data_IF_250743063541
#
_entry.id   IF_250743063541
#
_cell.length_a   1.000
_cell.length_b   1.000
_cell.length_c   1.000
_cell.angle_alpha   90.00
_cell.angle_beta   90.00
_cell.angle_gamma   90.00
#
_symmetry.space_group_name_H-M   'P 1'
#
loop_
_entity.id
_entity.type
_entity.pdbx_description
1 polymer ?
#
# COMPACT_ATOMS: atom_id res chain seq x y z
N UNK A 1 -48.67 -1.26 41.50
CA UNK A 1 -47.40 -0.66 41.84
C UNK A 1 -46.63 -1.93 40.61
N UNK A 2 -46.52 -1.43 39.11
CA UNK A 2 -45.28 -2.30 38.41
C UNK A 2 -44.23 -1.88 38.93
N UNK A 3 -43.04 -2.56 39.54
CA UNK A 3 -41.92 -2.37 39.15
C UNK A 3 -41.44 -2.89 37.87
N UNK A 4 -40.88 -1.38 37.05
CA UNK A 4 -39.63 -2.29 35.95
C UNK A 4 -38.71 -2.44 35.80
N UNK A 5 -37.96 -3.37 35.95
CA UNK A 5 -36.66 -3.14 35.99
C UNK A 5 -36.21 -2.88 34.28
N UNK A 6 -35.19 -1.86 34.21
CA UNK A 6 -34.55 -1.68 33.21
C UNK A 6 -33.42 -2.55 32.87
N UNK A 7 -33.22 -3.42 31.62
CA UNK A 7 -32.20 -4.32 31.44
C UNK A 7 -31.32 -3.37 30.38
N UNK A 8 -30.15 -3.04 31.08
CA UNK A 8 -29.58 -2.40 29.97
C UNK A 8 -28.61 -3.15 29.39
N UNK A 9 -28.90 -3.29 27.72
CA UNK A 9 -27.94 -3.80 27.03
C UNK A 9 -26.72 -3.06 27.20
N UNK A 10 -25.79 -3.70 26.68
CA UNK A 10 -24.09 -3.25 26.71
C UNK A 10 -23.69 -3.26 25.22
N UNK A 11 -24.54 -2.11 24.38
CA UNK A 11 -24.26 -1.79 22.89
C UNK A 11 -22.82 -1.43 22.68
N UNK A 12 -21.95 -2.38 22.40
CA UNK A 12 -20.59 -2.69 22.10
C UNK A 12 -20.43 -1.77 21.03
N UNK A 13 -20.48 -0.29 20.85
CA UNK A 13 -20.18 0.33 19.90
C UNK A 13 -18.86 -0.04 18.68
N UNK A 14 -19.55 -0.74 17.94
CA UNK A 14 -18.17 -1.05 16.92
C UNK A 14 -17.60 0.21 16.34
N UNK A 15 -16.53 0.58 16.78
CA UNK A 15 -16.40 1.67 16.22
C UNK A 15 -15.81 2.03 14.72
N UNK A 16 -15.82 2.61 14.12
CA UNK A 16 -15.90 2.41 12.53
C UNK A 16 -14.34 2.61 12.08
N UNK A 17 -14.51 1.89 11.19
CA UNK A 17 -13.09 1.09 10.45
C UNK A 17 -12.47 2.39 10.31
N UNK A 18 -10.91 2.99 10.56
CA UNK A 18 -10.66 4.02 10.12
C UNK A 18 -10.45 3.54 8.42
N UNK A 19 -10.80 4.96 7.97
CA UNK A 19 -10.38 4.85 5.91
C UNK A 19 -8.93 5.63 6.24
N UNK A 20 -8.23 5.04 4.90
CA UNK A 20 -6.73 6.29 4.43
C UNK A 20 -7.39 7.12 3.81
N UNK A 21 -6.37 8.05 4.41
CA UNK A 21 -6.44 9.59 3.59
C UNK A 21 -5.52 9.47 1.90
N UNK A 22 -6.53 10.15 1.05
CA UNK A 22 -6.09 10.23 -0.39
C UNK A 22 -4.79 10.91 -0.46
N UNK A 23 -3.80 10.68 -1.15
CA UNK A 23 -2.75 11.85 -1.50
C UNK A 23 -3.28 11.97 -3.20
N UNK A 24 -3.96 12.47 -3.61
CA UNK A 24 -3.93 13.37 -5.13
C UNK A 24 -2.95 13.19 -5.64
N UNK A 25 -2.88 12.17 -7.22
CA UNK A 25 -1.07 12.88 -7.36
C UNK A 25 -0.84 13.82 -8.03
N UNK A 26 -2.01 14.58 -8.64
CA UNK A 26 -2.06 16.12 -9.40
C UNK A 26 -2.12 16.89 -8.58
N UNK A 27 -1.94 16.77 -6.93
CA UNK A 27 -1.82 18.04 -6.01
C UNK A 27 -0.95 17.36 -4.94
N UNK A 28 0.02 16.32 -4.63
CA UNK A 28 0.86 16.08 -3.98
C UNK A 28 2.31 17.15 -4.70
N UNK A 29 2.71 17.36 -3.03
CA UNK A 29 4.19 17.58 -3.15
C UNK A 29 4.81 16.96 -3.55
N UNK A 30 5.62 16.86 -4.86
CA UNK A 30 6.48 15.19 -5.69
C UNK A 30 7.80 15.56 -5.08
N UNK A 31 8.45 16.30 -5.03
CA UNK A 31 9.53 16.69 -4.21
C UNK A 31 9.96 15.80 -3.01
N UNK A 32 8.72 15.92 -1.73
CA UNK A 32 8.79 15.01 -0.49
C UNK A 32 8.41 13.56 -0.88
N UNK A 33 8.08 12.77 -1.91
CA UNK A 33 8.45 11.90 -2.61
C UNK A 33 9.01 10.77 -2.94
N UNK A 34 10.05 11.97 -3.68
CA UNK A 34 11.55 11.37 -4.38
C UNK A 34 12.05 10.60 -3.31
N UNK A 35 13.44 10.02 -3.80
CA UNK A 35 14.45 9.47 -3.80
C UNK A 35 14.42 7.80 -2.66
N UNK A 36 14.87 7.52 -1.50
CA UNK A 36 14.52 6.05 -1.14
C UNK A 36 13.41 5.87 -0.31
N UNK A 37 12.83 4.35 -0.82
CA UNK A 37 12.18 3.93 -0.31
C UNK A 37 12.01 2.78 0.23
N UNK A 38 12.03 1.72 1.52
CA UNK A 38 11.79 0.43 2.03
C UNK A 38 10.52 -0.01 1.79
N UNK A 39 10.39 -1.03 1.05
CA UNK A 39 9.03 -1.75 1.25
C UNK A 39 9.19 -2.68 2.95
N UNK A 40 7.76 -2.35 2.83
CA UNK A 40 7.93 -3.61 4.22
C UNK A 40 6.87 -3.92 4.13
N UNK A 41 5.46 -3.98 3.61
CA UNK A 41 4.40 -5.17 3.84
C UNK A 41 3.54 -4.28 2.76
N UNK A 42 3.05 -6.04 2.43
CA UNK A 42 1.75 -5.71 1.67
C UNK A 42 0.79 -6.80 1.57
N UNK A 43 -0.84 -5.78 1.64
CA UNK A 43 -2.22 -6.78 2.35
C UNK A 43 -2.76 -6.81 0.88
N UNK A 44 -3.53 -7.95 0.35
CA UNK A 44 -4.99 -8.03 -0.21
C UNK A 44 -6.18 -8.60 0.09
N UNK A 45 -7.15 -8.68 -0.49
CA UNK A 45 -8.01 -10.05 -0.28
C UNK A 45 -7.94 -11.26 -0.52
N UNK A 46 -7.18 -11.24 -2.01
CA UNK A 46 -6.56 -12.32 -2.33
C UNK A 46 -5.29 -12.20 -2.41
N UNK A 47 -4.51 -13.39 -1.44
CA UNK A 47 -3.27 -14.04 -1.70
C UNK A 47 -2.25 -13.90 -3.03
N UNK A 48 -3.65 -14.35 -4.00
CA UNK A 48 -2.50 -14.55 -5.45
C UNK A 48 -2.13 -13.03 -5.90
N UNK A 49 -2.46 -12.00 -5.24
CA UNK A 49 -2.71 -10.76 -5.05
C UNK A 49 -0.95 -9.89 -4.98
N UNK A 50 -0.70 -10.95 -3.89
CA UNK A 50 0.25 -10.68 -2.83
C UNK A 50 1.63 -11.61 -3.23
N UNK A 51 0.94 -12.69 -3.73
CA UNK A 51 1.84 -13.74 -3.63
C UNK A 51 3.56 -13.89 -4.09
N UNK A 52 3.42 -13.14 -5.51
CA UNK A 52 4.99 -12.53 -5.45
C UNK A 52 5.83 -12.00 -4.54
N UNK A 53 5.23 -11.42 -3.82
CA UNK A 53 6.65 -10.46 -2.42
C UNK A 53 7.10 -12.01 -1.65
N UNK A 54 6.03 -12.96 -1.46
CA UNK A 54 6.52 -14.09 -0.40
C UNK A 54 7.84 -14.77 -0.80
N UNK A 55 8.42 -14.50 -2.28
CA UNK A 55 9.96 -15.01 -1.96
C UNK A 55 11.25 -13.50 -2.00
N UNK A 56 10.43 -12.69 -1.76
CA UNK A 56 11.83 -12.02 -1.70
C UNK A 56 11.88 -11.43 -0.01
N UNK A 57 13.09 -11.45 0.51
CA UNK A 57 14.00 -10.99 1.61
C UNK A 57 13.13 -9.58 1.60
N UNK A 58 13.96 -8.61 1.11
CA UNK A 58 13.76 -7.16 0.84
C UNK A 58 13.66 -6.49 -0.37
N UNK A 59 12.96 -5.10 -0.55
CA UNK A 59 13.34 -4.14 -1.49
C UNK A 59 13.71 -2.85 -1.12
N UNK A 60 14.65 -2.53 -1.54
CA UNK A 60 14.63 -0.88 -1.86
C UNK A 60 13.83 -0.05 -3.20
N UNK A 61 13.88 0.03 -3.17
CA UNK A 61 12.83 1.55 -4.11
C UNK A 61 13.50 2.99 -4.36
N UNK A 62 13.93 3.56 -4.95
CA UNK A 62 14.20 4.84 -5.69
C UNK A 62 13.34 5.43 -6.45
N UNK A 63 12.21 6.57 -6.33
CA UNK A 63 11.43 6.93 -6.94
C UNK A 63 12.46 8.50 -7.33
N UNK A 64 12.48 8.93 -8.75
CA UNK A 64 13.11 9.95 -9.79
C UNK A 64 11.90 10.47 -10.60
N UNK A 65 12.20 11.94 -10.57
CA UNK A 65 11.49 12.69 -11.45
C UNK A 65 12.46 13.35 -13.06
N UNK A 66 11.98 11.83 -14.16
CA UNK A 66 13.35 12.18 -15.09
C UNK A 66 12.87 13.30 -15.98
N UNK A 67 11.25 13.88 -15.59
CA UNK A 67 10.18 14.64 -16.63
C UNK A 67 9.60 15.43 -15.69
N UNK A 68 9.16 16.68 -16.47
CA UNK A 68 7.93 16.55 -15.79
C UNK A 68 6.27 15.88 -16.59
N UNK A 69 6.01 15.66 -15.07
CA UNK A 69 4.84 14.44 -15.51
C UNK A 69 4.86 13.04 -15.47
N UNK A 70 6.54 12.70 -14.87
CA UNK A 70 7.11 11.49 -15.28
C UNK A 70 7.06 11.03 -13.77
N UNK A 71 7.25 10.24 -13.50
CA UNK A 71 8.23 9.20 -12.43
C UNK A 71 8.55 7.69 -12.82
N UNK A 72 10.25 7.65 -12.09
CA UNK A 72 10.36 6.94 -12.52
C UNK A 72 10.85 6.09 -11.00
N UNK A 73 10.11 4.92 -10.82
CA UNK A 73 10.31 3.82 -9.67
C UNK A 73 11.71 3.07 -10.28
N UNK A 74 12.83 2.55 -9.22
CA UNK A 74 13.24 1.68 -9.53
C UNK A 74 13.26 0.80 -8.11
N UNK A 75 13.12 -0.47 -8.34
CA UNK A 75 12.97 -1.42 -7.13
C UNK A 75 14.18 -2.24 -7.42
N UNK A 76 15.01 -2.63 -6.28
CA UNK A 76 16.27 -3.67 -6.12
C UNK A 76 15.93 -4.53 -5.45
N UNK A 77 15.86 -5.79 -5.83
CA UNK A 77 14.70 -6.71 -5.06
C UNK A 77 15.76 -7.98 -4.12
N UNK A 78 15.79 -8.20 -2.97
CA UNK A 78 16.45 -9.39 -2.61
C UNK A 78 16.14 -10.74 -2.93
N UNK A 79 15.83 -11.80 -3.78
CA UNK A 79 15.47 -12.98 -3.73
C UNK A 79 16.12 -14.20 -3.13
N UNK A 80 16.37 -14.85 -2.38
CA UNK A 80 17.27 -15.73 -1.59
C UNK A 80 18.39 -15.37 -1.86
N UNK A 81 19.76 -15.18 -2.46
CA UNK A 81 21.12 -14.80 -2.81
C UNK A 81 20.99 -13.85 -3.59
N UNK A 82 20.48 -13.61 -4.77
CA UNK A 82 19.81 -13.47 -5.13
C UNK A 82 19.61 -11.69 -5.48
N UNK A 83 19.91 -10.31 -6.45
CA UNK A 83 19.68 -9.44 -6.81
C UNK A 83 18.44 -9.49 -8.03
N UNK A 84 17.72 -8.74 -8.30
CA UNK A 84 16.99 -8.45 -9.15
C UNK A 84 16.35 -6.94 -9.36
N UNK A 85 16.95 -6.44 -10.19
CA UNK A 85 16.47 -5.01 -11.01
C UNK A 85 15.48 -4.76 -11.76
N UNK A 86 14.55 -4.14 -11.06
CA UNK A 86 13.09 -3.73 -12.21
C UNK A 86 13.00 -2.25 -11.91
N UNK A 87 12.19 -1.63 -12.84
CA UNK A 87 12.36 -0.22 -13.00
C UNK A 87 10.44 0.18 -13.61
N UNK A 88 9.79 0.75 -13.40
CA UNK A 88 8.08 1.05 -13.47
C UNK A 88 8.38 2.63 -14.08
N UNK A 89 7.74 3.10 -14.68
CA UNK A 89 7.70 4.30 -15.30
C UNK A 89 6.10 4.53 -15.33
N UNK A 90 5.64 5.73 -14.22
CA UNK A 90 4.06 6.31 -13.68
C UNK A 90 4.54 7.65 -14.53
N UNK A 91 3.40 8.13 -15.20
CA UNK A 91 2.55 9.36 -15.64
C UNK A 91 1.62 9.75 -14.72
N UNK A 92 1.79 11.29 -14.44
CA UNK A 92 0.62 11.94 -13.73
C UNK A 92 -0.28 13.13 -15.06
N UNK A 93 -1.10 13.13 -14.88
CA UNK A 93 -2.67 13.28 -15.25
C UNK A 93 -2.64 14.49 -14.48
N UNK A 94 -3.28 16.06 -15.16
CA UNK A 94 -3.46 17.41 -14.01
C UNK A 94 -5.15 16.92 -13.73
N UNK A 95 -5.81 16.18 -14.49
CA UNK A 95 -7.10 15.99 -14.20
C UNK A 95 -7.73 14.51 -13.47
N UNK A 96 -6.34 13.85 -12.93
CA UNK A 96 -6.45 12.70 -12.40
C UNK A 96 -6.02 12.34 -11.07
N UNK A 97 -6.28 11.62 -10.22
CA UNK A 97 -5.94 11.82 -8.71
C UNK A 97 -5.11 10.45 -8.38
N UNK A 98 -5.00 9.58 -9.54
CA UNK A 98 -3.73 8.42 -9.77
C UNK A 98 -3.10 8.37 -10.74
N UNK A 99 -1.68 7.27 -9.88
CA UNK A 99 -0.43 7.75 -11.33
C UNK A 99 -1.03 6.44 -12.20
N UNK A 100 -0.87 6.64 -13.65
CA UNK A 100 -0.66 5.96 -14.63
C UNK A 100 0.34 5.02 -14.76
N UNK A 101 0.60 3.81 -14.73
CA UNK A 101 1.60 2.54 -15.35
C UNK A 101 1.40 2.29 -16.33
N UNK A 102 3.35 3.08 -17.38
CA UNK A 102 3.38 2.84 -18.48
C UNK A 102 2.93 0.89 -19.19
N UNK A 103 2.61 0.93 -20.09
CA UNK A 103 2.12 -0.36 -20.74
C UNK A 103 1.18 -1.24 -19.69
N UNK A 104 0.41 -0.37 -18.62
CA UNK A 104 -0.91 -1.32 -18.04
C UNK A 104 -1.88 -0.26 -17.44
N UNK A 105 -2.74 0.35 -18.76
CA UNK A 105 -3.91 1.28 -19.26
C UNK A 105 -4.74 1.35 -17.93
N UNK A 106 -5.24 -0.33 -17.63
CA UNK A 106 -6.47 -0.36 -16.58
C UNK A 106 -5.33 -0.83 -15.48
N UNK A 107 -4.49 -0.32 -15.11
CA UNK A 107 -3.84 -0.32 -13.46
C UNK A 107 -3.93 1.06 -13.51
N UNK A 108 -4.88 1.36 -11.97
CA UNK A 108 -4.43 2.96 -11.33
C UNK A 108 -3.69 2.14 -10.15
N UNK A 109 -3.22 3.31 -9.93
CA UNK A 109 -1.81 3.68 -8.80
C UNK A 109 -2.40 4.64 -8.15
N UNK A 110 -2.49 4.21 -6.89
CA UNK A 110 -3.35 5.40 -5.79
C UNK A 110 -2.21 5.54 -4.58
N UNK A 111 -1.94 6.74 -4.20
CA UNK A 111 -1.02 7.29 -3.03
C UNK A 111 -2.38 7.43 -1.80
N UNK A 112 -2.04 7.28 -0.86
CA UNK A 112 -2.65 7.16 0.48
C UNK A 112 -1.71 7.60 1.78
N UNK A 113 -1.94 8.32 2.86
CA UNK A 113 -1.24 8.61 3.40
C UNK A 113 -0.74 7.81 4.57
N UNK A 114 0.50 7.86 5.08
CA UNK A 114 0.90 6.79 6.26
C UNK A 114 0.32 7.12 7.25
N UNK A 115 -0.60 8.06 7.41
CA UNK A 115 -1.05 7.81 9.18
C UNK A 115 -1.81 6.74 9.18
N UNK A 116 -2.51 6.43 7.85
CA UNK A 116 -3.12 5.58 8.40
C UNK A 116 -2.23 3.78 8.69
N UNK A 117 -1.44 3.96 8.81
CA UNK A 117 -0.26 3.00 9.60
C UNK A 117 0.39 3.90 10.96
N UNK A 118 0.12 4.68 11.32
CA UNK A 118 0.40 5.70 12.24
C UNK A 118 1.58 6.26 12.18
N UNK A 119 2.44 6.02 10.95
CA UNK A 119 3.69 6.61 10.61
C UNK A 119 3.86 7.82 9.50
N UNK A 120 4.37 8.79 10.15
CA UNK A 120 4.33 10.32 9.18
C UNK A 120 5.51 9.93 7.97
N UNK A 121 6.79 9.09 8.34
CA UNK A 121 7.29 9.06 6.99
C UNK A 121 7.10 7.29 6.59
N UNK A 122 5.76 7.41 6.27
CA UNK A 122 5.29 6.19 5.44
C UNK A 122 4.49 6.89 4.50
N UNK A 123 4.61 6.24 3.23
CA UNK A 123 3.31 6.03 2.00
C UNK A 123 2.87 4.30 2.28
N UNK A 124 1.45 4.91 1.35
CA UNK A 124 1.04 3.43 1.32
C UNK A 124 0.77 3.62 0.13
N UNK A 125 0.75 2.60 -0.98
CA UNK A 125 0.31 2.26 -2.42
C UNK A 125 -0.70 1.56 -2.69
N UNK A 126 -1.54 2.05 -3.18
CA UNK A 126 -2.90 0.88 -3.79
C UNK A 126 -2.76 0.39 -5.63
N UNK A 127 -2.59 -0.08 -5.62
CA UNK A 127 -2.59 -0.91 -7.25
C UNK A 127 -3.91 -1.75 -7.13
N UNK A 128 -4.67 -0.97 -8.15
CA UNK A 128 -6.05 -1.10 -8.68
C UNK A 128 -5.91 -2.29 -9.97
N UNK A 129 -6.56 -3.32 -10.38
CA UNK A 129 -7.12 -3.24 -12.11
C UNK A 129 -8.79 -3.81 -11.41
N UNK A 130 -9.57 -2.89 -12.74
CA UNK A 130 -10.29 -3.57 -12.56
C UNK A 130 -11.02 -5.14 -12.86
N UNK A 131 -12.63 -5.30 -12.71
CA UNK A 131 -12.89 -6.68 -12.83
C UNK A 131 -12.80 -7.22 -13.98
N UNK A 132 -12.33 -8.35 -14.26
CA UNK A 132 -12.19 -8.98 -15.63
C UNK A 132 -13.34 -8.86 -16.62
N UNK A 133 -14.37 -8.80 -16.30
CA UNK A 133 -15.74 -9.18 -16.90
C UNK A 133 -16.94 -8.45 -15.94
N UNK A 134 -17.94 -7.81 -16.92
CA UNK A 134 -18.13 -6.85 -16.63
C UNK A 134 -19.39 -7.55 -15.41
N UNK A 135 -19.75 -9.32 -15.40
CA UNK A 135 -20.54 -9.51 -14.05
C UNK A 135 -19.69 -9.80 -13.30
N UNK A 136 -18.46 -9.23 -12.73
CA UNK A 136 -17.65 -9.72 -11.61
C UNK A 136 -17.97 -8.64 -11.13
N UNK A 137 -18.28 -8.70 -9.58
CA UNK A 137 -18.38 -7.76 -8.84
C UNK A 137 -16.84 -6.89 -7.84
N UNK A 138 -15.39 -7.88 -8.49
CA UNK A 138 -14.37 -7.73 -7.71
C UNK A 138 -13.51 -7.07 -8.68
N UNK A 139 -12.49 -6.58 -7.83
CA UNK A 139 -10.95 -5.98 -8.89
C UNK A 139 -10.12 -7.22 -8.96
N UNK A 140 -9.65 -7.33 -10.02
CA UNK A 140 -9.02 -8.35 -10.69
C UNK A 140 -7.67 -8.16 -9.75
N UNK A 141 -7.17 -7.53 -9.73
CA UNK A 141 -5.67 -7.19 -8.97
C UNK A 141 -6.82 -5.41 -7.56
N UNK A 142 -6.59 -5.78 -6.07
CA UNK A 142 -6.38 -4.96 -5.51
C UNK A 142 -5.67 -5.07 -4.47
N UNK A 143 -4.46 -4.48 -4.12
CA UNK A 143 -3.31 -4.52 -3.05
C UNK A 143 -2.88 -3.37 -2.78
N UNK A 144 -2.41 -3.22 -1.32
CA UNK A 144 -2.57 -2.26 -0.63
C UNK A 144 -0.72 -2.73 -0.14
N UNK A 145 0.37 -1.32 -0.22
CA UNK A 145 1.93 -1.72 0.15
C UNK A 145 2.18 -0.85 0.92
N UNK A 146 2.93 -0.72 1.95
CA UNK A 146 2.93 0.08 2.83
C UNK A 146 5.29 0.54 2.65
N UNK A 147 5.41 1.44 2.28
CA UNK A 147 6.58 2.04 2.33
C UNK A 147 7.04 2.67 3.43
N UNK A 148 8.10 2.88 3.55
CA UNK A 148 8.93 4.02 4.60
C UNK A 148 10.27 4.50 4.31
N UNK A 149 10.63 5.56 4.80
CA UNK A 149 11.91 6.05 4.72
C UNK A 149 13.23 5.40 5.30
N UNK A 150 12.57 4.56 5.99
CA UNK A 150 13.81 4.03 6.75
C UNK A 150 13.65 2.34 7.01
N UNK A 151 14.46 1.84 6.85
CA UNK A 151 14.52 -0.11 7.02
C UNK A 151 14.07 -0.49 8.64
N UNK A 152 14.05 -0.01 9.62
CA UNK A 152 14.24 -0.11 11.36
C UNK A 152 12.41 0.53 11.70
N UNK A 153 11.63 0.13 11.07
CA UNK A 153 10.20 0.86 11.48
C UNK A 153 9.89 0.06 12.40
N UNK A 154 9.29 0.45 13.02
CA UNK A 154 8.43 0.43 14.62
C UNK A 154 7.76 -1.04 14.39
N UNK A 155 7.35 -1.99 14.84
CA UNK A 155 6.38 -3.08 14.50
C UNK A 155 5.22 -2.94 15.20
N UNK A 156 4.67 -1.75 15.38
CA UNK A 156 3.68 -1.20 15.67
C UNK A 156 3.05 -0.07 14.90
N UNK A 157 3.85 0.01 13.89
CA UNK A 157 3.02 0.49 12.29
C UNK A 157 2.86 -0.72 11.49
N UNK A 158 3.45 -1.29 11.09
CA UNK A 158 3.00 -2.76 10.76
C UNK A 158 1.75 -3.14 11.21
N UNK A 159 1.97 -3.68 12.37
CA UNK A 159 0.79 -4.36 12.95
C UNK A 159 -0.33 -3.33 12.94
N UNK A 160 -0.39 -1.74 12.88
CA UNK A 160 -1.79 -1.11 12.77
C UNK A 160 -1.83 -0.95 11.38
N UNK A 161 -1.12 -0.93 10.14
CA UNK A 161 -1.37 -1.28 8.99
C UNK A 161 -2.13 -1.98 8.76
N UNK A 162 -1.54 -3.49 9.31
CA UNK A 162 -2.26 -4.78 9.31
C UNK A 162 -4.02 -4.65 9.67
N UNK A 163 -4.35 -4.00 10.88
CA UNK A 163 -5.07 -3.93 11.60
C UNK A 163 -6.11 -3.13 10.93
N UNK A 164 -5.70 -2.02 10.16
CA UNK A 164 -6.39 -1.21 9.78
C UNK A 164 -7.56 -2.37 8.39
N UNK A 165 -6.13 -2.19 7.57
CA UNK A 165 -6.32 -3.11 6.07
C UNK A 165 -7.20 -4.33 6.87
N UNK A 166 -7.14 -5.02 7.53
CA UNK A 166 -8.07 -6.28 8.05
C UNK A 166 -9.74 -5.64 8.34
N UNK A 167 -9.75 -4.34 8.78
CA UNK A 167 -10.93 -4.30 8.73
C UNK A 167 -12.02 -3.50 7.63
N UNK A 168 -10.87 -3.45 6.56
CA UNK A 168 -11.28 -3.34 4.92
C UNK A 168 -11.09 -4.95 4.06
N UNK A 169 -11.36 -5.67 5.02
CA UNK A 169 -11.08 -7.43 4.45
C UNK A 169 -10.06 -7.21 3.39
N UNK A 170 -9.14 -6.62 3.79
CA UNK A 170 -7.68 -7.05 2.88
C UNK A 170 -7.16 -7.97 4.48
N UNK A 171 -7.27 -9.36 4.46
CA UNK A 171 -6.26 -10.50 5.10
C UNK A 171 -5.45 -10.81 4.82
N UNK A 172 -5.18 -10.79 3.54
CA UNK A 172 -4.12 -11.85 3.11
C UNK A 172 -2.60 -10.82 3.18
N UNK A 173 -1.67 -11.39 3.89
CA UNK A 173 -0.85 -10.14 4.22
C UNK A 173 0.42 -10.89 3.15
N UNK A 174 1.60 -10.01 3.51
CA UNK A 174 3.03 -10.41 3.54
C UNK A 174 3.93 -9.22 4.18
N UNK A 175 4.44 -9.49 4.88
CA UNK A 175 5.58 -8.45 5.75
C UNK A 175 6.95 -8.96 5.03
N UNK A 176 7.48 -8.58 4.88
CA UNK A 176 9.25 -8.59 4.43
C UNK A 176 10.11 -8.80 5.57
N UNK A 177 10.60 -9.82 5.28
CA UNK A 177 11.33 -10.02 6.38
C UNK A 177 12.95 -9.26 6.87
N UNK A 178 13.56 -8.91 5.55
CA UNK A 178 14.53 -7.69 6.20
C UNK A 178 15.60 -8.44 6.65
N UNK A 179 16.22 -9.70 6.63
CA UNK A 179 17.27 -9.81 7.43
C UNK A 179 18.16 -9.92 6.38
N UNK A 180 18.10 -10.15 5.22
CA UNK A 180 19.89 -9.85 4.72
C UNK A 180 20.03 -8.68 3.80
N UNK A 181 21.29 -7.99 3.80
CA UNK A 181 21.36 -6.91 3.03
C UNK A 181 20.89 -6.44 1.69
N UNK A 182 20.25 -5.32 1.79
CA UNK A 182 19.74 -4.66 0.33
C UNK A 182 20.51 -4.99 -0.87
N UNK A 183 19.61 -4.99 -1.92
CA UNK A 183 20.56 -4.60 -2.91
C UNK A 183 21.37 -3.32 -3.73
N UNK A 184 22.61 -3.07 -4.08
CA UNK A 184 22.64 -2.07 -4.28
C UNK A 184 23.05 -1.83 -5.55
#
# INVERSE_FOLDING_TARGET
MMSRRINRHFDQAVAPCSAPELLPANAVNREQYLGKWFFIAAVSRKEADIQKFKALDNILFTMEEPANDTLLLSGRMRMGDNCINQTWTYHLHPDRVDLKLEGRPQRRSLLWSGKWANCADCIIFQELEPPLQETDTEDSLCRFMLYARQNDVEPEVVKTFLKNSACHNQLANVILPQTKEFCT
#
